data_IF_137786669609
#
_entry.id   IF_137786669609
#
_cell.length_a   1.000
_cell.length_b   1.000
_cell.length_c   1.000
_cell.angle_alpha   90.00
_cell.angle_beta   90.00
_cell.angle_gamma   90.00
#
_symmetry.space_group_name_H-M   'P 1'
#
loop_
_entity.id
_entity.type
_entity.pdbx_description
1 polymer ?
#
# COMPACT_ATOMS: atom_id res chain seq x y z
N UNK A 1 0.44 -4.39 1.81
CA UNK A 1 1.76 -3.60 1.56
C UNK A 1 3.27 -3.78 0.96
N UNK A 2 4.27 -4.89 1.11
CA UNK A 2 5.07 -4.88 0.84
C UNK A 2 5.16 -5.60 -0.63
N UNK A 3 4.10 -5.94 -1.36
CA UNK A 3 4.26 -5.96 -3.06
C UNK A 3 4.26 -4.50 -3.39
N UNK A 4 3.28 -3.26 -2.83
CA UNK A 4 3.54 -1.82 -3.16
C UNK A 4 4.67 -1.54 -2.85
N UNK A 5 5.51 -1.45 -1.88
CA UNK A 5 7.08 -1.19 -1.81
C UNK A 5 7.74 -1.72 -2.81
N UNK A 6 7.70 -2.79 -2.70
CA UNK A 6 8.76 -3.40 -4.09
C UNK A 6 8.50 -3.28 -5.23
N UNK A 7 7.07 -3.01 -5.73
CA UNK A 7 6.75 -1.95 -7.05
C UNK A 7 6.91 -1.03 -6.92
N UNK A 8 7.25 0.01 -6.15
CA UNK A 8 7.57 1.31 -6.25
C UNK A 8 9.05 1.14 -6.48
N UNK A 9 9.85 0.42 -5.47
CA UNK A 9 11.18 0.36 -5.86
C UNK A 9 12.03 0.21 -6.79
N UNK A 10 11.17 -1.10 -7.76
CA UNK A 10 11.47 -1.25 -8.89
C UNK A 10 11.33 -0.20 -9.74
N UNK A 11 9.88 0.46 -10.24
CA UNK A 11 9.66 1.49 -11.09
C UNK A 11 9.99 2.83 -10.82
N UNK A 12 11.06 3.02 -9.80
CA UNK A 12 11.55 4.39 -9.55
C UNK A 12 12.78 3.69 -10.09
N UNK A 13 13.59 2.80 -9.91
CA UNK A 13 14.89 2.57 -10.43
C UNK A 13 15.16 2.13 -11.48
N UNK A 14 14.49 1.57 -12.47
CA UNK A 14 14.32 1.10 -13.77
C UNK A 14 15.38 1.20 -14.46
N UNK A 15 15.73 2.83 -14.59
CA UNK A 15 16.71 3.62 -15.15
C UNK A 15 18.23 3.43 -14.88
N UNK A 16 17.81 3.13 -13.47
CA UNK A 16 19.36 3.36 -12.23
C UNK A 16 20.34 2.13 -12.50
N UNK A 17 21.40 1.79 -12.83
CA UNK A 17 22.54 0.43 -13.02
C UNK A 17 23.13 0.92 -11.65
N UNK A 18 22.36 1.15 -10.49
CA UNK A 18 23.34 0.93 -8.99
C UNK A 18 22.77 -0.03 -8.34
N UNK A 19 21.90 -1.06 -9.29
CA UNK A 19 20.96 -1.90 -8.61
C UNK A 19 19.63 -1.15 -7.76
N UNK A 20 19.19 -2.23 -7.61
CA UNK A 20 17.92 -2.31 -6.49
C UNK A 20 17.79 -1.84 -5.10
N UNK A 21 17.58 -0.58 -4.40
CA UNK A 21 18.03 -0.90 -2.72
C UNK A 21 16.60 -1.89 -2.20
N UNK A 22 17.43 -2.07 -0.89
CA UNK A 22 16.06 -3.14 -0.05
C UNK A 22 14.73 -2.71 0.22
N UNK A 23 14.21 -2.82 -0.08
CA UNK A 23 12.81 -2.91 0.76
C UNK A 23 13.23 -3.52 2.72
N UNK A 24 13.22 -2.44 3.59
CA UNK A 24 13.44 -2.48 5.05
C UNK A 24 12.23 -2.97 5.80
N UNK A 25 12.46 -3.91 6.73
CA UNK A 25 11.15 -3.94 7.28
C UNK A 25 11.58 -4.08 9.05
N UNK A 26 11.24 -2.98 10.34
CA UNK A 26 11.30 -3.77 11.41
C UNK A 26 10.25 -3.71 12.29
N UNK A 27 10.45 -4.96 12.96
CA UNK A 27 9.35 -5.61 13.91
C UNK A 27 9.83 -5.03 15.53
N UNK A 28 8.99 -4.29 15.77
CA UNK A 28 8.59 -3.79 17.49
C UNK A 28 7.58 -4.67 17.69
N UNK A 29 7.31 -5.21 18.94
CA UNK A 29 6.94 -5.93 20.10
C UNK A 29 6.98 -4.87 21.26
N UNK A 30 5.40 -4.51 21.65
CA UNK A 30 5.37 -4.14 22.87
C UNK A 30 4.57 -5.06 23.70
N UNK A 31 4.16 -4.75 24.83
CA UNK A 31 3.20 -5.30 25.86
C UNK A 31 1.88 -5.63 25.22
N UNK A 32 1.04 -4.67 24.29
CA UNK A 32 -0.30 -4.52 24.13
C UNK A 32 -0.46 -4.26 22.61
N UNK A 33 1.26 -4.30 22.02
CA UNK A 33 1.02 -4.12 20.20
C UNK A 33 1.75 -4.87 19.63
N UNK A 34 1.74 -5.21 18.32
CA UNK A 34 2.47 -5.38 17.30
C UNK A 34 2.53 -4.47 16.34
N UNK A 35 4.25 -3.83 16.13
CA UNK A 35 4.28 -2.79 15.43
C UNK A 35 4.90 -3.34 14.20
N UNK A 36 4.84 -3.28 12.47
CA UNK A 36 5.95 -3.47 11.47
C UNK A 36 5.95 -2.18 10.68
N UNK A 37 7.47 -1.76 10.72
CA UNK A 37 7.67 -0.74 10.19
C UNK A 37 7.99 -1.29 8.84
N UNK A 38 7.75 -1.24 7.47
CA UNK A 38 8.15 -1.58 6.07
C UNK A 38 8.90 -0.21 5.26
N UNK A 39 10.01 0.34 5.02
CA UNK A 39 10.23 1.03 4.49
C UNK A 39 10.67 0.71 3.18
N UNK A 40 10.57 1.30 1.88
CA UNK A 40 10.88 1.41 0.85
C UNK A 40 11.86 3.26 0.16
N UNK A 41 12.51 2.72 -1.02
CA UNK A 41 13.47 3.77 -1.56
C UNK A 41 12.56 3.79 -2.62
N UNK A 42 10.72 3.87 -2.91
CA UNK A 42 9.77 3.61 -4.39
C UNK A 42 9.77 5.09 -4.81
N UNK A 43 10.53 6.43 -4.65
CA UNK A 43 9.97 7.77 -4.81
C UNK A 43 9.44 8.34 -4.00
N UNK A 44 8.12 7.77 -3.25
CA UNK A 44 7.21 8.56 -2.55
C UNK A 44 5.90 9.13 -2.94
N UNK A 45 5.13 9.44 -2.34
CA UNK A 45 3.97 10.28 -3.01
C UNK A 45 4.03 11.48 -2.67
N UNK A 46 3.74 12.35 -3.64
CA UNK A 46 3.12 13.74 -3.37
C UNK A 46 1.52 14.09 -2.27
N UNK A 47 2.37 14.73 -1.23
CA UNK A 47 1.18 15.01 0.35
C UNK A 47 -0.19 14.89 -0.31
N UNK A 48 -0.34 15.55 -1.50
CA UNK A 48 -2.21 15.69 -2.12
C UNK A 48 -2.72 14.63 -2.14
N UNK A 49 -2.03 13.83 -2.47
CA UNK A 49 -2.53 11.90 -2.93
C UNK A 49 -2.92 11.34 -1.73
N UNK A 50 -1.88 11.45 -0.19
CA UNK A 50 -2.31 10.81 0.64
C UNK A 50 -3.05 10.32 1.02
N UNK A 51 -4.64 11.78 1.07
CA UNK A 51 -5.77 11.40 1.45
C UNK A 51 -6.20 10.65 0.89
N UNK A 52 -5.93 10.66 -0.57
CA UNK A 52 -6.73 9.07 -1.37
C UNK A 52 -6.25 7.67 -1.93
N UNK A 53 -5.09 8.03 -0.81
CA UNK A 53 -4.56 6.20 -0.60
C UNK A 53 -5.29 5.45 -0.06
N UNK A 54 -6.67 5.37 0.73
CA UNK A 54 -7.42 5.30 1.25
C UNK A 54 -8.64 5.01 0.47
N UNK A 55 -9.19 5.49 -0.44
CA UNK A 55 -10.09 5.70 -1.06
C UNK A 55 -10.25 3.60 -2.10
N UNK A 56 -11.10 3.33 -2.47
CA UNK A 56 -11.30 2.15 -2.44
C UNK A 56 -11.63 2.68 -4.10
N UNK A 57 -10.95 1.56 -5.09
CA UNK A 57 -10.13 1.84 -6.37
C UNK A 57 -9.53 2.79 -6.92
N UNK A 58 -8.84 3.55 -5.80
CA UNK A 58 -7.64 4.39 -5.96
C UNK A 58 -6.43 3.26 -6.60
N UNK A 59 -5.77 4.11 -7.59
CA UNK A 59 -4.20 3.38 -8.28
C UNK A 59 -3.26 4.04 -9.04
N UNK A 60 -2.39 4.36 -8.01
CA UNK A 60 -1.47 5.32 -8.85
C UNK A 60 -1.23 5.28 -10.13
N UNK A 61 -1.47 4.20 -10.67
CA UNK A 61 -1.32 3.63 -12.21
C UNK A 61 -1.90 4.77 -13.19
N UNK A 62 -2.89 5.33 -12.56
CA UNK A 62 -4.35 6.13 -13.43
C UNK A 62 -3.42 7.55 -13.55
N UNK A 63 -2.34 7.79 -12.49
CA UNK A 63 -1.89 9.17 -12.54
C UNK A 63 -1.08 9.59 -13.11
N UNK A 64 -0.11 8.15 -13.84
CA UNK A 64 1.02 8.60 -14.52
C UNK A 64 0.42 8.66 -16.19
N UNK A 65 -0.87 8.08 -16.43
CA UNK A 65 -1.25 8.73 -17.71
C UNK A 65 -1.91 9.30 -18.21
N UNK A 66 -3.28 9.77 -17.26
CA UNK A 66 -3.94 10.64 -17.34
C UNK A 66 -4.78 11.65 -16.03
N UNK A 67 -3.96 12.55 -15.72
CA UNK A 67 -4.40 13.27 -14.16
C UNK A 67 -5.97 13.77 -13.97
N UNK A 68 -7.03 13.30 -15.44
CA UNK A 68 -8.26 14.54 -15.42
C UNK A 68 -9.37 13.73 -14.83
N UNK A 69 -9.24 11.91 -15.00
CA UNK A 69 -10.52 10.94 -14.78
C UNK A 69 -10.30 10.11 -12.92
N UNK A 70 -10.98 10.66 -12.12
CA UNK A 70 -11.44 9.68 -10.77
C UNK A 70 -12.66 9.03 -11.54
N UNK A 71 -12.64 8.54 -12.11
CA UNK A 71 -13.70 7.59 -13.23
C UNK A 71 -14.22 6.26 -12.36
N UNK A 72 -15.17 6.01 -12.13
CA UNK A 72 -15.72 4.80 -11.92
C UNK A 72 -15.64 3.93 -12.86
N UNK A 73 -15.68 4.49 -14.15
CA UNK A 73 -15.75 3.89 -15.81
C UNK A 73 -14.44 2.91 -16.07
N UNK A 74 -12.98 3.52 -15.04
CA UNK A 74 -11.98 2.72 -15.70
C UNK A 74 -11.38 1.54 -14.91
N UNK A 75 -12.43 0.62 -13.99
CA UNK A 75 -12.48 -0.03 -13.50
C UNK A 75 -13.08 -1.27 -14.39
N UNK A 76 -14.21 -0.47 -15.06
CA UNK A 76 -14.74 -2.08 -15.77
C UNK A 76 -13.90 -2.15 -16.87
N UNK A 77 -13.53 -1.31 -17.59
CA UNK A 77 -12.60 -1.49 -18.69
C UNK A 77 -11.36 -2.00 -18.49
N UNK A 78 -10.64 -1.35 -17.41
CA UNK A 78 -9.26 -2.35 -16.64
C UNK A 78 -9.60 -4.08 -16.16
N UNK A 79 -10.93 -4.33 -15.73
CA UNK A 79 -11.54 -5.62 -15.63
C UNK A 79 -11.25 -6.59 -16.73
N UNK A 80 -12.02 -5.55 -17.59
CA UNK A 80 -12.38 -6.50 -18.93
C UNK A 80 -10.88 -6.18 -19.44
N UNK A 81 -10.55 -5.40 -19.75
CA UNK A 81 -9.11 -5.39 -20.32
C UNK A 81 -8.14 -6.92 -20.03
N UNK A 82 -8.04 -7.42 -18.49
CA UNK A 82 -7.88 -8.94 -17.89
C UNK A 82 -8.15 -9.74 -18.45
N UNK A 83 -10.02 -10.24 -18.43
CA UNK A 83 -10.17 -10.92 -19.04
C UNK A 83 -10.08 -11.23 -20.23
N UNK A 84 -10.01 -10.43 -20.81
CA UNK A 84 -10.22 -10.30 -22.58
C UNK A 84 -8.55 -10.87 -23.28
N UNK A 85 -7.38 -10.10 -22.35
CA UNK A 85 -6.12 -10.08 -22.41
C UNK A 85 -5.47 -10.90 -21.29
N UNK A 86 -4.98 -12.58 -21.93
CA UNK A 86 -4.49 -13.28 -21.03
C UNK A 86 -3.33 -12.89 -20.76
N UNK A 87 -3.13 -11.59 -20.56
CA UNK A 87 -1.95 -10.66 -20.09
C UNK A 87 -1.72 -11.10 -18.05
N UNK A 88 -2.19 -11.59 -17.55
CA UNK A 88 -2.22 -11.31 -16.40
C UNK A 88 -0.48 -11.63 -15.94
N UNK A 89 0.21 -11.46 -15.72
CA UNK A 89 1.75 -11.50 -15.98
C UNK A 89 2.52 -10.16 -15.51
N UNK A 90 2.11 -9.17 -16.21
CA UNK A 90 2.89 -7.83 -15.91
C UNK A 90 2.27 -6.83 -15.22
N UNK A 91 1.16 -6.96 -14.42
CA UNK A 91 0.67 -5.58 -13.93
C UNK A 91 0.56 -6.36 -12.30
N UNK A 92 1.86 -5.36 -11.66
CA UNK A 92 2.28 -5.96 -9.90
C UNK A 92 1.25 -4.82 -9.33
N UNK A 93 0.44 -3.57 -10.00
CA UNK A 93 -0.39 -2.95 -9.24
C UNK A 93 -1.91 -3.99 -9.31
N UNK A 94 -2.54 -3.69 -8.08
CA UNK A 94 -3.83 -4.58 -8.06
C UNK A 94 -5.13 -3.37 -8.39
N UNK A 95 -6.24 -3.96 -8.26
CA UNK A 95 -7.26 -2.85 -8.43
C UNK A 95 -7.52 -1.83 -7.75
N UNK A 96 -6.64 -1.10 -6.65
CA UNK A 96 -6.94 -0.39 -5.90
C UNK A 96 -7.05 -0.65 -4.48
N UNK A 97 -7.66 -1.92 -4.11
CA UNK A 97 -8.49 -2.25 -3.20
C UNK A 97 -6.89 -2.88 -1.65
N UNK A 98 -5.83 -2.74 -2.29
CA UNK A 98 -4.49 -3.59 -1.46
C UNK A 98 -4.71 -2.65 0.04
N UNK A 99 -4.32 -1.87 -0.03
CA UNK A 99 -4.21 -0.53 1.03
C UNK A 99 -5.24 -0.08 1.75
N UNK A 100 -6.71 -0.05 1.16
CA UNK A 100 -7.52 0.50 1.86
C UNK A 100 -8.33 -0.85 2.75
N UNK A 101 -8.12 -2.34 1.94
CA UNK A 101 -8.47 -3.63 2.52
C UNK A 101 -7.27 -3.66 3.47
N UNK A 102 -6.28 -3.31 3.76
CA UNK A 102 -4.83 -3.34 4.81
C UNK A 102 -5.21 -2.81 6.01
N UNK A 103 -6.18 -1.21 5.97
CA UNK A 103 -6.16 -0.36 6.89
C UNK A 103 -7.21 -1.04 7.42
N UNK A 104 -8.73 -1.61 7.05
CA UNK A 104 -9.70 -2.73 7.42
C UNK A 104 -9.23 -3.48 8.23
N UNK A 105 -8.80 -4.13 8.23
CA UNK A 105 -7.78 -5.58 8.75
C UNK A 105 -6.82 -4.92 10.22
N UNK A 106 -6.31 -4.09 9.82
CA UNK A 106 -5.44 -3.45 11.01
C UNK A 106 -6.48 -3.40 11.78
N UNK A 107 -7.86 -2.26 11.37
CA UNK A 107 -8.54 -1.78 12.55
C UNK A 107 -9.80 -2.70 13.00
N UNK A 108 -9.78 -3.75 12.08
CA UNK A 108 -10.66 -5.27 12.48
C UNK A 108 -9.97 -5.16 14.11
N UNK A 109 -8.35 -5.49 14.10
CA UNK A 109 -7.78 -6.21 14.84
C UNK A 109 -7.50 -5.23 16.25
N UNK A 110 -7.91 -4.25 15.97
CA UNK A 110 -7.49 -2.95 16.94
C UNK A 110 -6.72 -2.42 17.19
N UNK A 111 -6.12 -2.13 15.61
CA UNK A 111 -4.55 -1.91 15.68
C UNK A 111 -4.68 -0.48 14.55
N UNK A 112 -3.92 -0.24 13.84
CA UNK A 112 -4.08 1.20 12.59
C UNK A 112 -3.19 0.64 11.63
N UNK A 113 -3.20 1.57 10.22
CA UNK A 113 -2.04 1.38 9.53
C UNK A 113 -2.25 3.44 9.08
N UNK A 114 -0.49 3.33 9.25
CA UNK A 114 0.11 5.16 8.70
C UNK A 114 0.76 4.92 7.59
N UNK A 115 0.98 5.55 6.52
CA UNK A 115 2.07 5.66 5.76
C UNK A 115 2.29 7.26 6.07
N UNK A 116 3.57 7.13 5.93
CA UNK A 116 4.62 7.97 5.80
C UNK A 116 5.50 8.04 4.55
N UNK A 117 5.52 9.51 3.76
CA UNK A 117 5.97 9.87 2.45
C UNK A 117 6.72 10.77 2.25
N UNK A 118 7.88 10.26 1.69
CA UNK A 118 9.23 11.89 1.44
C UNK A 118 9.29 11.39 0.05
N UNK A 119 8.56 12.52 -0.60
CA UNK A 119 8.59 12.93 -2.04
C UNK A 119 9.70 12.55 -2.44
N UNK A 120 9.91 11.93 -3.44
CA UNK A 120 11.49 12.33 -4.21
C UNK A 120 12.60 11.07 -3.52
N UNK A 121 11.76 10.48 -2.27
CA UNK A 121 12.83 9.53 -1.40
C UNK A 121 12.54 7.96 -1.26
N UNK A 122 11.09 7.64 -0.74
CA UNK A 122 10.58 6.95 -0.15
C UNK A 122 9.25 6.57 0.61
N UNK A 123 8.77 5.48 0.96
CA UNK A 123 7.34 5.67 1.71
C UNK A 123 8.10 4.84 3.07
N UNK A 124 7.29 5.34 4.61
CA UNK A 124 7.60 4.36 5.44
C UNK A 124 5.61 3.80 6.03
N UNK A 125 5.69 2.52 5.59
CA UNK A 125 4.19 2.05 5.76
C UNK A 125 4.41 1.71 7.44
N UNK A 126 4.03 1.63 8.85
CA UNK A 126 3.60 1.15 10.26
C UNK A 126 2.45 0.33 10.18
N UNK A 127 2.27 -0.57 10.04
CA UNK A 127 1.02 -1.42 10.40
C UNK A 127 1.16 -1.52 11.88
N UNK A 128 -0.03 -1.61 12.58
CA UNK A 128 0.01 -1.25 14.04
C UNK A 128 -1.17 -2.88 14.51
N UNK A 129 -0.98 -3.72 15.16
CA UNK A 129 -1.90 -4.85 15.54
C UNK A 129 -2.04 -5.06 16.57
N UNK A 130 -3.21 -4.66 17.45
CA UNK A 130 -3.66 -4.97 18.83
C UNK A 130 -3.01 -6.66 19.31
N UNK A 131 -2.44 -6.41 20.47
CA UNK A 131 -2.34 -8.34 21.01
C UNK A 131 -3.50 -8.48 21.66
N UNK A 132 -4.10 -9.61 21.67
CA UNK A 132 -5.00 -10.28 22.76
C UNK A 132 -4.45 -10.61 23.64
N UNK A 133 -3.98 -10.07 24.96
CA UNK A 133 -3.98 -10.04 26.01
C UNK A 133 -4.90 -10.30 26.92
N UNK A 134 -4.88 -11.08 27.90
CA UNK A 134 -6.01 -12.37 28.41
C UNK A 134 -7.00 -11.02 29.49
N UNK A 135 -6.73 -9.44 29.27
CA UNK A 135 -7.58 -8.46 29.70
C UNK A 135 -8.54 -8.44 29.24
N UNK A 136 -7.96 -8.39 27.23
CA UNK A 136 -9.05 -7.66 26.29
C UNK A 136 -9.91 -8.46 25.69
N UNK A 137 -10.17 -10.44 26.29
CA UNK A 137 -11.28 -10.53 25.75
C UNK A 137 -12.69 -10.96 26.29
N UNK A 138 -12.79 -9.85 27.38
CA UNK A 138 -13.63 -9.58 28.41
C UNK A 138 -14.77 -8.43 27.83
N UNK A 139 -14.45 -7.43 27.36
CA UNK A 139 -15.17 -6.19 26.70
C UNK A 139 -15.24 -6.63 25.66
N UNK A 140 -16.88 -7.10 25.11
CA UNK A 140 -17.45 -7.09 23.71
C UNK A 140 -17.80 -8.36 23.19
N UNK A 141 -18.99 -8.99 23.11
CA UNK A 141 -19.94 -9.38 22.66
C UNK A 141 -20.86 -8.21 23.36
#
# INVERSE_FOLDING_TARGET
MLKNAFRATVEHHRYSDLGLPSVGVTIAVNEDELVLRIRDRGGGMPRALLDKIFDYHFSSNNLANEPSLLSYTDFENHFHDQLVTHDSTNRMSGYGFGVPTSRAYCEYLNGSLTIETMYGIGSDVYVRVGLLTSENRIVRL
#
